data_IF_400887805841
#
_entry.id   IF_400887805841
#
_cell.length_a   1.000
_cell.length_b   1.000
_cell.length_c   1.000
_cell.angle_alpha   90.00
_cell.angle_beta   90.00
_cell.angle_gamma   90.00
#
_symmetry.space_group_name_H-M   'P 1'
#
loop_
_entity.id
_entity.type
_entity.pdbx_description
1 polymer ?
#
# COMPACT_ATOMS: atom_id res chain seq x y z
N UNK A 1 3.56 -30.64 -9.28
CA UNK A 1 4.04 -30.73 -10.97
C UNK A 1 4.07 -29.08 -10.17
N UNK A 2 5.70 -28.90 -10.72
CA UNK A 2 6.16 -27.25 -10.29
C UNK A 2 5.58 -26.58 -11.06
N UNK A 3 4.52 -25.37 -10.86
CA UNK A 3 4.52 -23.99 -11.36
C UNK A 3 5.23 -23.27 -11.20
N UNK A 4 6.60 -23.17 -11.61
CA UNK A 4 7.48 -21.80 -11.64
C UNK A 4 6.91 -20.61 -12.85
N UNK A 5 6.25 -19.70 -12.90
CA UNK A 5 5.88 -19.00 -14.00
C UNK A 5 7.16 -17.74 -13.79
N UNK A 6 8.23 -17.65 -14.25
CA UNK A 6 9.11 -16.93 -14.84
C UNK A 6 8.77 -16.91 -16.36
N UNK A 7 8.00 -16.35 -16.91
CA UNK A 7 7.81 -15.83 -18.21
C UNK A 7 6.71 -15.27 -18.06
N UNK A 8 7.21 -13.73 -18.42
CA UNK A 8 6.84 -12.62 -19.10
C UNK A 8 4.76 -12.40 -18.98
N UNK A 9 4.28 -11.31 -18.42
CA UNK A 9 2.73 -11.51 -19.04
C UNK A 9 1.71 -11.99 -18.44
N UNK A 10 1.16 -11.83 -16.79
CA UNK A 10 0.42 -12.02 -16.38
C UNK A 10 -1.41 -12.13 -17.21
N UNK A 11 -1.17 -12.73 -18.11
CA UNK A 11 -2.43 -12.72 -18.92
C UNK A 11 -3.43 -13.38 -18.65
N UNK A 12 -3.37 -14.18 -17.35
CA UNK A 12 -4.08 -15.22 -16.62
C UNK A 12 -4.08 -15.35 -15.18
N UNK A 13 -4.35 -13.93 -14.63
CA UNK A 13 -4.68 -14.08 -13.18
C UNK A 13 -6.20 -13.50 -13.73
N UNK A 14 -7.24 -15.07 -13.62
CA UNK A 14 -8.00 -15.52 -14.77
C UNK A 14 -9.46 -14.81 -13.65
N UNK A 15 -9.68 -13.82 -12.45
CA UNK A 15 -11.05 -14.13 -11.99
C UNK A 15 -11.75 -13.52 -12.97
N UNK A 16 -11.43 -12.42 -13.76
CA UNK A 16 -11.86 -11.94 -14.90
C UNK A 16 -12.32 -12.98 -16.33
N UNK A 17 -11.77 -13.52 -16.35
CA UNK A 17 -11.48 -13.86 -17.83
C UNK A 17 -11.61 -15.49 -17.98
N UNK A 18 -11.50 -16.37 -17.00
CA UNK A 18 -12.03 -18.23 -16.88
C UNK A 18 -12.09 -18.55 -15.56
N UNK A 19 -13.01 -18.54 -15.01
CA UNK A 19 -13.32 -19.86 -14.19
C UNK A 19 -14.28 -20.66 -15.31
N UNK A 20 -13.65 -21.87 -15.88
CA UNK A 20 -14.23 -22.89 -16.50
C UNK A 20 -15.38 -24.05 -15.93
N UNK A 21 -15.48 -23.59 -14.36
CA UNK A 21 -16.10 -23.97 -13.80
C UNK A 21 -17.55 -23.27 -13.25
N UNK A 22 -17.85 -22.03 -14.02
CA UNK A 22 -19.14 -21.05 -13.60
C UNK A 22 -19.32 -20.42 -14.66
N UNK A 23 -19.33 -20.99 -15.75
CA UNK A 23 -20.28 -20.81 -17.04
C UNK A 23 -20.30 -19.19 -17.84
N UNK A 24 -19.70 -18.23 -16.42
CA UNK A 24 -20.23 -16.59 -17.07
C UNK A 24 -19.48 -16.27 -18.31
N UNK A 25 -20.11 -15.84 -19.04
CA UNK A 25 -19.58 -15.18 -20.65
C UNK A 25 -18.54 -14.17 -19.99
N UNK A 26 -17.65 -14.03 -20.45
CA UNK A 26 -16.74 -13.16 -20.57
C UNK A 26 -16.93 -11.82 -20.75
N UNK A 27 -17.11 -11.14 -20.36
CA UNK A 27 -17.54 -9.65 -20.89
C UNK A 27 -16.44 -8.86 -21.44
N UNK A 28 -15.73 -9.39 -22.30
CA UNK A 28 -14.63 -8.46 -22.96
C UNK A 28 -15.37 -6.98 -23.65
N UNK A 29 -16.52 -6.88 -23.59
CA UNK A 29 -16.63 -5.53 -23.81
C UNK A 29 -16.14 -4.40 -22.84
N UNK A 30 -16.74 -4.63 -21.45
CA UNK A 30 -16.40 -3.98 -20.08
C UNK A 30 -14.62 -4.16 -20.42
N UNK A 31 -14.08 -5.23 -20.25
CA UNK A 31 -12.47 -5.05 -20.17
C UNK A 31 -11.89 -4.47 -20.96
N UNK A 32 -12.25 -4.09 -22.74
CA UNK A 32 -11.69 -3.41 -23.32
C UNK A 32 -12.38 -2.10 -22.87
N UNK A 33 -13.50 -1.22 -22.85
CA UNK A 33 -13.59 -0.22 -22.22
C UNK A 33 -13.17 0.30 -21.12
N UNK A 34 -13.06 -0.62 -20.25
CA UNK A 34 -11.93 -0.08 -19.24
C UNK A 34 -10.20 0.24 -19.49
N UNK A 35 -9.73 -0.86 -20.43
CA UNK A 35 -9.16 -0.11 -21.18
C UNK A 35 -8.10 0.69 -21.68
N UNK A 36 -9.52 0.73 -22.44
CA UNK A 36 -9.42 2.13 -23.22
C UNK A 36 -10.15 3.65 -22.68
N UNK A 37 -10.67 3.52 -21.66
CA UNK A 37 -10.75 4.47 -20.23
C UNK A 37 -9.67 5.11 -20.02
N UNK A 38 -8.95 3.97 -19.88
CA UNK A 38 -7.41 4.15 -18.58
C UNK A 38 -6.38 4.71 -20.04
N UNK A 39 -5.94 4.16 -20.56
CA UNK A 39 -5.45 4.02 -21.81
C UNK A 39 -5.21 5.64 -22.35
N UNK A 40 -6.42 6.42 -22.06
CA UNK A 40 -6.77 7.62 -22.31
C UNK A 40 -7.28 8.56 -21.19
N UNK A 41 -7.10 8.47 -19.99
CA UNK A 41 -7.18 8.92 -18.94
C UNK A 41 -8.81 9.37 -18.96
N UNK A 42 -9.47 8.86 -19.96
CA UNK A 42 -10.78 9.28 -19.65
C UNK A 42 -11.58 8.34 -18.56
N UNK A 43 -12.24 9.48 -17.78
CA UNK A 43 -13.01 8.80 -16.16
C UNK A 43 -14.14 9.61 -15.91
N UNK A 44 -15.11 9.18 -15.42
CA UNK A 44 -16.23 9.89 -14.28
C UNK A 44 -15.71 10.58 -13.43
N UNK A 45 -15.76 12.02 -12.96
CA UNK A 45 -15.22 12.35 -11.53
C UNK A 45 -16.77 12.67 -10.38
N UNK A 46 -16.16 12.21 -9.51
CA UNK A 46 -17.23 12.09 -8.55
C UNK A 46 -16.66 12.53 -7.19
N UNK A 47 -17.13 13.16 -6.21
CA UNK A 47 -17.06 13.78 -5.00
C UNK A 47 -17.68 13.33 -3.88
N UNK A 48 -16.93 12.87 -2.89
CA UNK A 48 -17.75 12.40 -1.82
C UNK A 48 -17.27 13.03 -0.40
N UNK A 49 -17.86 13.93 0.40
CA UNK A 49 -17.70 14.89 1.45
C UNK A 49 -17.42 14.01 2.58
N UNK A 50 -16.42 13.64 2.99
CA UNK A 50 -15.93 12.86 4.27
C UNK A 50 -16.25 13.87 5.81
N UNK A 51 -15.63 15.01 5.52
CA UNK A 51 -15.76 15.61 7.42
C UNK A 51 -15.94 17.49 7.01
N UNK A 52 -16.68 18.03 7.28
CA UNK A 52 -16.73 19.25 7.14
C UNK A 52 -15.77 20.34 7.63
N UNK A 53 -15.19 19.65 8.68
CA UNK A 53 -13.71 20.27 9.57
C UNK A 53 -12.62 18.95 8.76
N UNK A 54 -11.52 19.67 8.77
CA UNK A 54 -10.29 19.25 8.90
C UNK A 54 -9.48 18.40 9.58
N UNK A 55 -9.82 16.97 9.30
CA UNK A 55 -9.34 15.95 10.13
C UNK A 55 -7.65 15.18 9.69
N UNK A 56 -6.82 15.78 10.59
CA UNK A 56 -5.31 15.89 10.58
C UNK A 56 -5.06 14.12 10.14
N UNK A 57 -4.13 13.90 9.23
CA UNK A 57 -3.82 12.85 8.95
C UNK A 57 -4.47 10.89 9.30
N UNK A 58 -5.59 11.87 8.20
CA UNK A 58 -6.61 10.37 7.19
C UNK A 58 -5.87 9.66 7.06
N UNK A 59 -5.66 8.44 7.00
CA UNK A 59 -5.49 6.93 5.91
C UNK A 59 -6.68 6.50 5.34
N UNK A 60 -6.31 6.48 4.01
CA UNK A 60 -7.36 6.03 3.21
C UNK A 60 -6.95 5.10 2.43
N UNK A 61 -7.96 3.84 1.95
CA UNK A 61 -7.38 2.68 1.07
C UNK A 61 -8.50 1.94 -0.13
N UNK A 62 -8.63 1.81 -0.73
CA UNK A 62 -9.93 1.31 -1.70
C UNK A 62 -9.53 -0.08 -1.49
N UNK A 63 -10.10 -1.35 -1.30
CA UNK A 63 -10.02 -2.61 -1.57
C UNK A 63 -11.41 -3.26 -1.61
N UNK A 64 -12.20 -4.18 -2.75
CA UNK A 64 -13.42 -4.86 -2.86
C UNK A 64 -14.04 -4.28 -3.62
N UNK A 65 -14.15 -2.74 -3.92
CA UNK A 65 -15.01 -2.12 -4.09
C UNK A 65 -15.67 -1.25 -2.69
N UNK A 66 -14.67 -1.11 -1.58
CA UNK A 66 -15.13 -0.24 -0.47
C UNK A 66 -13.74 0.57 -0.21
N UNK A 67 -14.25 1.75 0.60
CA UNK A 67 -13.41 2.63 0.55
C UNK A 67 -13.14 2.85 2.01
N UNK A 68 -12.19 2.25 2.24
CA UNK A 68 -11.77 2.39 4.17
C UNK A 68 -10.82 3.27 4.26
N UNK A 69 -11.48 4.15 5.23
CA UNK A 69 -10.65 5.46 5.77
C UNK A 69 -10.76 5.38 7.34
N UNK A 70 -9.32 5.72 7.88
CA UNK A 70 -8.95 5.70 9.02
C UNK A 70 -8.44 7.20 9.72
N UNK A 71 -9.09 7.36 10.49
CA UNK A 71 -8.75 8.79 10.93
C UNK A 71 -7.69 8.70 12.38
N UNK A 72 -6.67 9.69 12.56
CA UNK A 72 -5.84 9.65 13.64
C UNK A 72 -6.61 9.64 15.04
N UNK A 73 -7.95 10.22 14.79
CA UNK A 73 -9.03 9.90 16.08
C UNK A 73 -9.73 8.67 16.30
N UNK A 74 -9.06 7.54 15.53
CA UNK A 74 -9.41 6.12 15.75
C UNK A 74 -10.78 6.07 15.31
N UNK A 75 -11.39 7.10 14.17
CA UNK A 75 -12.45 6.46 13.91
C UNK A 75 -12.09 5.90 12.21
N UNK A 76 -12.85 4.76 12.34
CA UNK A 76 -12.50 3.20 11.19
C UNK A 76 -14.44 3.22 10.60
N UNK A 77 -13.97 3.82 9.04
CA UNK A 77 -15.26 3.79 8.45
C UNK A 77 -14.87 3.15 7.05
N UNK A 78 -15.95 2.23 6.89
CA UNK A 78 -16.43 2.11 5.53
C UNK A 78 -17.04 2.56 4.70
N UNK A 79 -16.75 2.84 3.41
CA UNK A 79 -17.91 3.86 2.24
C UNK A 79 -17.98 2.73 1.14
N UNK A 80 -19.50 2.77 0.83
CA UNK A 80 -19.65 2.01 -0.57
C UNK A 80 -19.69 3.08 -1.33
N UNK A 81 -18.78 3.13 -2.88
CA UNK A 81 -18.81 3.81 -3.73
C UNK A 81 -19.80 3.88 -4.66
N UNK A 82 -20.67 2.99 -4.53
CA UNK A 82 -22.31 3.17 -5.34
C UNK A 82 -23.26 3.93 -4.43
N UNK A 83 -22.89 4.03 -3.20
CA UNK A 83 -24.14 4.16 -2.34
C UNK A 83 -23.85 5.70 -1.83
N UNK A 84 -22.56 5.88 -1.72
CA UNK A 84 -21.82 7.75 -1.65
C UNK A 84 -22.35 8.13 -0.22
N UNK A 85 -22.13 6.60 0.71
CA UNK A 85 -22.12 6.82 2.16
C UNK A 85 -21.90 5.73 2.82
N UNK A 86 -21.48 6.14 3.95
CA UNK A 86 -20.76 5.41 4.61
C UNK A 86 -21.66 4.23 5.16
N UNK A 87 -21.14 2.84 4.54
CA UNK A 87 -21.67 1.49 5.20
C UNK A 87 -21.28 1.37 6.37
N UNK A 88 -20.72 2.01 7.03
CA UNK A 88 -20.18 1.49 8.68
C UNK A 88 -19.13 2.27 8.91
N UNK A 89 -19.53 3.17 10.20
CA UNK A 89 -18.47 3.51 11.34
C UNK A 89 -18.21 2.77 12.36
N UNK A 90 -16.64 2.81 12.61
CA UNK A 90 -16.55 2.38 14.21
C UNK A 90 -15.32 2.72 14.97
N UNK A 91 -15.83 3.46 16.26
CA UNK A 91 -14.49 4.23 16.69
C UNK A 91 -13.86 2.93 17.73
N UNK A 92 -12.58 3.56 17.55
CA UNK A 92 -11.84 2.69 18.40
C UNK A 92 -11.69 2.83 19.34
N UNK A 93 -11.00 2.05 20.31
CA UNK A 93 -10.77 2.47 21.97
C UNK A 93 -10.21 3.75 21.91
N UNK A 94 -10.64 4.07 23.23
CA UNK A 94 -9.90 5.76 23.72
C UNK A 94 -8.32 5.36 23.87
N UNK A 95 -8.21 6.38 23.34
CA UNK A 95 -6.47 6.12 23.72
C UNK A 95 -5.55 4.75 22.48
N UNK A 96 -5.88 4.49 21.60
CA UNK A 96 -5.31 3.95 20.66
C UNK A 96 -5.44 5.15 19.37
N UNK A 97 -4.03 5.12 19.41
CA UNK A 97 -3.48 6.02 17.57
C UNK A 97 -3.00 5.21 17.09
N UNK A 98 -3.46 5.60 15.31
CA UNK A 98 -3.25 4.68 14.94
C UNK A 98 -2.45 5.11 13.67
N UNK A 99 -1.45 4.39 13.20
CA UNK A 99 -0.37 5.23 12.20
C UNK A 99 -0.02 4.57 11.04
N UNK A 100 -0.69 3.20 11.22
CA UNK A 100 -0.13 2.61 9.96
C UNK A 100 -1.59 1.65 9.70
N UNK A 101 -2.06 0.83 8.61
CA UNK A 101 -3.17 -0.20 7.95
C UNK A 101 -2.98 -0.53 6.92
N UNK A 102 -3.45 -2.41 7.21
CA UNK A 102 -3.82 -2.91 5.84
C UNK A 102 -5.06 -3.51 5.58
N UNK A 103 -4.79 -4.19 4.44
CA UNK A 103 -6.38 -4.49 3.88
C UNK A 103 -6.13 -5.94 3.32
N UNK A 104 -6.89 -7.06 3.33
CA UNK A 104 -6.52 -8.81 2.95
C UNK A 104 -7.91 -8.73 2.65
N UNK A 105 -7.86 -9.46 1.18
CA UNK A 105 -9.03 -8.89 -0.52
C UNK A 105 -9.11 -10.53 -0.25
N UNK A 106 -8.51 -11.49 0.23
CA UNK A 106 -8.42 -12.59 0.01
C UNK A 106 -9.94 -13.63 -0.16
N UNK A 107 -11.19 -12.48 1.08
CA UNK A 107 -12.38 -13.30 1.27
C UNK A 107 -13.43 -11.83 0.69
N UNK A 108 -12.75 -11.31 -0.40
CA UNK A 108 -13.49 -10.60 -0.89
C UNK A 108 -14.38 -10.80 -1.79
N UNK A 109 -14.68 -11.94 -2.39
CA UNK A 109 -15.46 -12.39 -3.33
C UNK A 109 -16.56 -13.02 -2.34
N UNK A 110 -16.21 -13.27 -0.80
CA UNK A 110 -17.24 -13.40 -0.24
C UNK A 110 -18.04 -12.29 0.73
N UNK A 111 -17.89 -11.10 0.04
CA UNK A 111 -18.16 -9.85 0.71
C UNK A 111 -17.44 -9.23 2.37
N UNK A 112 -16.45 -10.03 2.09
CA UNK A 112 -15.29 -9.98 3.62
C UNK A 112 -13.83 -9.35 3.31
N UNK A 113 -13.60 -8.40 4.43
CA UNK A 113 -12.43 -7.95 4.43
C UNK A 113 -11.80 -7.77 5.22
N UNK A 114 -10.38 -8.51 5.66
CA UNK A 114 -9.88 -8.30 6.69
C UNK A 114 -9.10 -7.13 6.96
N UNK A 115 -8.96 -6.18 8.04
CA UNK A 115 -8.69 -5.11 8.21
C UNK A 115 -7.02 -5.02 9.60
N UNK A 116 -6.13 -4.79 9.44
CA UNK A 116 -4.94 -4.73 10.72
C UNK A 116 -5.10 -3.24 10.45
N UNK A 117 -4.71 -2.63 12.01
CA UNK A 117 -4.70 -1.39 11.96
C UNK A 117 -2.97 -1.54 13.01
N UNK A 118 -2.23 -0.89 12.94
CA UNK A 118 -0.96 -0.45 14.03
C UNK A 118 -0.99 0.47 14.10
N UNK A 119 -0.83 0.73 15.48
CA UNK A 119 -0.54 1.78 16.91
C UNK A 119 0.23 2.36 17.45
N UNK A 120 0.31 3.23 17.84
CA UNK A 120 1.75 4.43 18.14
C UNK A 120 2.46 3.44 19.36
N UNK A 121 1.71 2.81 20.16
CA UNK A 121 1.71 2.03 21.35
C UNK A 121 2.81 0.74 20.61
N UNK A 122 3.20 0.36 19.45
CA UNK A 122 3.50 -0.94 19.11
C UNK A 122 2.95 -2.01 18.78
N UNK A 123 1.34 -2.25 19.48
CA UNK A 123 0.53 -2.98 19.40
C UNK A 123 -0.20 -2.80 17.79
N UNK A 124 -0.60 -3.80 17.69
CA UNK A 124 -2.03 -4.25 16.35
C UNK A 124 -3.16 -4.61 16.70
N UNK A 125 -3.91 -4.50 15.80
CA UNK A 125 -5.73 -5.19 16.10
C UNK A 125 -5.92 -5.53 14.67
N UNK A 126 -7.04 -6.33 14.73
CA UNK A 126 -7.51 -7.31 13.18
C UNK A 126 -9.26 -7.04 13.41
N UNK A 127 -9.45 -6.75 12.39
CA UNK A 127 -11.04 -6.51 12.39
C UNK A 127 -11.57 -7.40 11.14
N UNK A 128 -12.68 -7.64 11.03
CA UNK A 128 -13.58 -8.28 9.60
C UNK A 128 -14.56 -7.16 9.70
N UNK A 129 -14.58 -6.98 8.29
CA UNK A 129 -15.78 -6.00 7.83
C UNK A 129 -16.75 -7.45 6.85
N UNK A 130 -17.60 -7.28 7.24
CA UNK A 130 -18.48 -8.22 6.63
C UNK A 130 -19.40 -7.07 6.28
N UNK A 131 -19.29 -7.24 4.23
CA UNK A 131 -19.73 -5.80 3.84
C UNK A 131 -21.67 -6.33 3.91
N UNK A 132 -21.93 -7.40 3.37
CA UNK A 132 -23.46 -8.11 3.54
C UNK A 132 -24.30 -7.17 4.58
N UNK A 133 -23.26 -7.91 5.83
CA UNK A 133 -23.54 -7.81 7.27
C UNK A 133 -23.79 -6.35 7.77
N UNK A 134 -23.27 -5.51 6.64
CA UNK A 134 -22.72 -3.83 6.96
C UNK A 134 -21.98 -4.30 8.80
N UNK A 135 -21.50 -5.03 8.74
CA UNK A 135 -21.02 -4.59 10.79
C UNK A 135 -19.06 -4.87 10.54
N UNK A 136 -18.46 -4.73 11.61
CA UNK A 136 -17.13 -4.88 12.13
C UNK A 136 -17.08 -5.57 13.11
N UNK A 137 -16.55 -6.85 12.70
CA UNK A 137 -16.10 -7.89 13.55
C UNK A 137 -14.45 -7.62 14.73
N UNK A 138 -14.37 -7.20 15.54
CA UNK A 138 -13.06 -6.94 16.15
C UNK A 138 -13.01 -8.32 16.39
N UNK A 139 -11.45 -9.18 16.03
CA UNK A 139 -11.04 -10.58 15.93
C UNK A 139 -10.40 -10.39 17.20
N UNK A 140 -8.90 -9.60 17.08
CA UNK A 140 -8.04 -9.31 18.16
C UNK A 140 -7.27 -8.23 18.36
N UNK A 141 -6.52 -7.72 19.75
CA UNK A 141 -5.90 -6.74 19.68
C UNK A 141 -4.32 -7.32 20.42
N UNK A 142 -3.13 -7.14 19.66
CA UNK A 142 -1.78 -7.75 20.23
C UNK A 142 -1.47 -6.44 21.35
N UNK A 143 -1.06 -6.84 22.27
CA UNK A 143 -0.90 -6.32 23.77
C UNK A 143 -0.07 -4.69 22.96
N UNK A 144 0.30 -3.77 23.63
CA UNK A 144 1.33 -2.52 23.82
C UNK A 144 2.42 -3.14 23.74
N UNK A 145 3.43 -2.97 22.66
CA UNK A 145 5.09 -3.51 22.63
C UNK A 145 5.68 -2.58 23.06
N UNK A 146 6.68 -2.82 24.00
CA UNK A 146 8.24 -1.80 24.33
C UNK A 146 8.97 -1.59 22.80
N UNK A 147 8.84 -2.23 21.76
CA UNK A 147 9.77 -2.01 20.58
C UNK A 147 9.23 -1.04 19.87
N UNK A 148 8.77 -0.39 19.86
CA UNK A 148 8.37 0.99 19.70
C UNK A 148 7.18 1.11 18.55
N UNK A 149 6.91 2.34 18.24
CA UNK A 149 5.73 2.84 17.36
C UNK A 149 5.87 1.89 15.68
N UNK A 150 4.73 1.20 15.68
CA UNK A 150 4.53 -0.01 14.61
C UNK A 150 4.53 1.62 13.26
N UNK A 151 5.09 1.59 12.30
CA UNK A 151 4.81 2.32 11.26
C UNK A 151 4.86 1.68 9.48
N UNK A 152 4.37 0.51 9.23
CA UNK A 152 4.14 -0.12 8.51
C UNK A 152 3.58 -1.57 9.14
N UNK A 153 2.63 -1.86 8.51
CA UNK A 153 2.31 -2.88 8.40
C UNK A 153 1.51 -3.62 7.20
N UNK A 154 1.54 -5.05 7.32
CA UNK A 154 0.82 -5.97 5.88
C UNK A 154 0.09 -6.82 6.41
N UNK A 155 -1.20 -7.18 5.94
CA UNK A 155 -1.80 -8.31 6.23
C UNK A 155 -2.88 -9.67 5.01
N UNK A 156 -2.35 -11.02 5.35
CA UNK A 156 -2.68 -11.77 4.60
C UNK A 156 -3.35 -12.45 5.09
N UNK A 157 -4.60 -12.89 6.03
CA UNK A 157 -5.08 -13.54 6.44
C UNK A 157 -4.77 -15.46 6.66
N UNK A 158 -4.31 -16.28 7.64
CA UNK A 158 -4.30 -15.49 9.34
C UNK A 158 -2.58 -14.72 9.64
N UNK A 159 -1.87 -14.12 8.43
CA UNK A 159 -1.02 -13.96 8.98
C UNK A 159 -0.70 -12.20 8.60
N UNK A 160 0.21 -11.56 9.56
CA UNK A 160 0.49 -10.17 10.13
C UNK A 160 1.83 -10.04 10.10
N UNK A 161 2.46 -9.08 8.82
CA UNK A 161 3.71 -8.94 9.14
C UNK A 161 4.18 -7.24 9.62
N UNK A 162 4.75 -7.02 10.78
CA UNK A 162 4.56 -5.67 10.68
C UNK A 162 6.45 -5.25 11.24
N UNK A 163 6.21 -3.97 10.91
CA UNK A 163 7.84 -3.16 10.83
C UNK A 163 7.65 -2.07 12.41
N UNK A 164 8.42 -1.58 12.86
CA UNK A 164 8.67 -0.61 14.31
C UNK A 164 9.71 0.51 13.62
N UNK A 165 8.97 1.49 13.72
CA UNK A 165 10.08 2.31 13.44
C UNK A 165 11.52 2.38 13.98
N UNK A 166 12.03 1.73 14.63
CA UNK A 166 13.30 1.17 14.71
C UNK A 166 13.35 -0.40 14.11
N UNK A 167 12.87 -0.30 12.95
CA UNK A 167 13.07 -1.41 12.15
C UNK A 167 13.36 -2.53 12.27
N UNK A 168 12.68 -2.92 13.15
CA UNK A 168 12.44 -4.54 13.90
C UNK A 168 11.48 -4.87 13.09
N UNK A 169 10.98 -5.83 12.07
CA UNK A 169 10.28 -6.51 11.35
C UNK A 169 9.57 -8.04 12.59
N UNK A 170 8.92 -8.09 12.65
CA UNK A 170 7.98 -9.09 12.83
C UNK A 170 7.02 -9.66 12.52
N UNK A 171 7.20 -10.98 12.08
CA UNK A 171 5.77 -11.69 11.73
C UNK A 171 4.99 -13.04 12.55
N UNK A 172 3.88 -12.89 12.59
CA UNK A 172 3.07 -13.35 13.12
C UNK A 172 2.05 -14.00 12.48
N UNK A 173 2.00 -15.33 13.26
CA UNK A 173 0.19 -15.99 12.92
C UNK A 173 -0.34 -15.93 13.56
N UNK A 174 -1.99 -15.69 13.38
CA UNK A 174 -2.92 -15.87 13.57
C UNK A 174 -3.96 -17.05 14.59
N UNK A 175 -3.35 -18.14 13.67
CA UNK A 175 -3.51 -19.44 14.25
C UNK A 175 -2.71 -20.19 14.51
N UNK A 176 -2.60 -20.15 16.39
CA UNK A 176 -1.73 -20.77 16.62
C UNK A 176 -1.58 -22.59 16.47
N UNK A 177 -0.63 -23.47 16.92
CA UNK A 177 -0.84 -24.70 16.91
C UNK A 177 -1.84 -25.10 18.07
N UNK A 178 -2.38 -26.06 17.83
CA UNK A 178 -2.81 -27.07 18.84
C UNK A 178 -2.35 -27.60 19.55
N UNK A 179 -2.10 -26.96 20.96
CA UNK A 179 -1.24 -27.83 21.87
C UNK A 179 -1.94 -29.27 22.45
N UNK A 180 -1.42 -30.14 21.80
CA UNK A 180 -2.12 -31.10 22.38
C UNK A 180 -1.49 -32.28 23.73
N UNK A 181 -1.40 -31.17 24.87
CA UNK A 181 -1.28 -30.89 25.89
C UNK A 181 -2.24 -30.13 27.10
N UNK A 182 -3.38 -30.44 26.71
CA UNK A 182 -4.46 -30.39 27.39
C UNK A 182 -4.88 -31.89 27.92
N UNK A 183 -4.83 -31.96 29.13
CA UNK A 183 -5.10 -33.47 29.69
C UNK A 183 -6.72 -33.78 29.64
N UNK A 184 -6.60 -35.05 29.17
CA UNK A 184 -7.97 -36.35 29.12
C UNK A 184 -8.68 -35.96 30.81
N UNK A 185 -9.43 -34.86 30.71
CA UNK A 185 -10.41 -34.68 31.91
C UNK A 185 -11.85 -34.17 30.74
N UNK A 186 -12.70 -34.76 31.64
CA UNK A 186 -14.05 -34.96 31.09
C UNK A 186 -14.99 -34.31 31.17
N UNK A 187 -15.05 -32.84 31.35
CA UNK A 187 -16.24 -32.22 31.53
C UNK A 187 -16.74 -31.35 30.01
N UNK A 188 -18.28 -31.87 29.99
CA UNK A 188 -19.10 -31.16 28.61
C UNK A 188 -19.35 -29.99 29.03
N UNK A 189 -18.17 -28.74 29.31
CA UNK A 189 -18.56 -27.34 29.62
C UNK A 189 -18.54 -26.41 28.28
N UNK A 190 -19.21 -25.65 27.68
CA UNK A 190 -19.23 -25.21 26.16
C UNK A 190 -17.97 -24.42 26.47
N UNK A 191 -17.54 -24.98 25.20
CA UNK A 191 -16.07 -23.91 25.17
C UNK A 191 -16.42 -23.05 24.26
N UNK A 192 -16.35 -22.20 24.93
CA UNK A 192 -16.15 -20.37 24.78
C UNK A 192 -14.59 -20.38 24.10
N UNK A 193 -14.78 -20.27 22.66
CA UNK A 193 -13.53 -20.78 22.22
C UNK A 193 -12.75 -19.35 23.04
N UNK A 194 -11.58 -19.60 23.35
CA UNK A 194 -10.23 -18.80 23.74
C UNK A 194 -9.53 -18.35 22.95
N UNK A 195 -9.21 -17.03 23.11
CA UNK A 195 -8.57 -15.97 22.12
C UNK A 195 -7.54 -16.32 21.93
N UNK A 196 -7.81 -16.52 20.52
CA UNK A 196 -7.03 -17.09 19.72
C UNK A 196 -4.94 -15.97 20.17
N UNK A 197 -4.28 -16.44 20.57
CA UNK A 197 -3.30 -16.21 20.63
C UNK A 197 -1.95 -15.49 19.33
N UNK A 198 -1.52 -14.96 19.01
CA UNK A 198 -0.84 -14.14 17.81
C UNK A 198 0.40 -15.70 18.01
N UNK A 199 1.03 -16.13 16.92
CA UNK A 199 2.70 -16.76 17.79
C UNK A 199 3.48 -15.89 16.73
N UNK A 200 4.37 -15.45 17.23
CA UNK A 200 5.22 -15.09 16.54
C UNK A 200 6.29 -16.04 15.50
N UNK A 201 6.41 -16.36 14.18
CA UNK A 201 7.02 -17.06 13.52
C UNK A 201 8.80 -16.16 13.25
N UNK A 202 8.72 -15.16 13.30
CA UNK A 202 10.18 -14.47 12.99
C UNK A 202 10.34 -13.19 13.56
N UNK A 203 11.03 -12.66 14.31
CA UNK A 203 11.76 -11.40 14.03
C UNK A 203 13.11 -10.89 13.72
N UNK A 204 13.53 -10.06 12.46
CA UNK A 204 14.37 -9.40 12.43
C UNK A 204 14.90 -8.20 12.71
N UNK A 205 16.00 -7.63 13.45
CA UNK A 205 16.05 -5.74 13.62
C UNK A 205 17.23 -5.66 12.09
N UNK A 206 16.69 -5.06 11.45
CA UNK A 206 17.92 -4.45 10.48
C UNK A 206 18.34 -2.80 10.76
N UNK A 207 19.54 -2.62 10.68
CA UNK A 207 20.22 -1.57 11.23
C UNK A 207 20.71 -0.65 9.96
N UNK A 208 20.50 -1.01 8.53
CA UNK A 208 20.90 -1.02 7.58
C UNK A 208 19.62 -0.26 6.44
N UNK A 209 18.06 -0.48 6.82
CA UNK A 209 16.69 -0.24 5.75
C UNK A 209 16.52 1.31 6.32
N UNK A 210 16.36 2.06 5.20
CA UNK A 210 16.11 3.15 5.33
C UNK A 210 14.78 3.31 4.55
N UNK A 211 13.67 4.34 5.40
CA UNK A 211 12.18 4.78 4.91
C UNK A 211 12.62 5.69 4.02
N UNK A 212 11.96 6.01 2.77
CA UNK A 212 10.68 4.83 2.59
C UNK A 212 10.97 3.47 2.34
N UNK A 213 9.61 2.62 2.55
CA UNK A 213 10.03 1.24 2.57
C UNK A 213 8.04 0.91 2.94
N UNK A 214 7.93 -0.62 2.32
CA UNK A 214 6.91 -1.28 1.76
C UNK A 214 7.10 -2.73 2.13
N UNK A 215 5.76 -3.08 2.63
CA UNK A 215 5.86 -4.57 3.22
C UNK A 215 4.32 -5.10 2.18
N UNK A 216 4.66 -6.71 1.92
CA UNK A 216 3.84 -7.35 1.24
C UNK A 216 4.09 -8.59 1.94
N UNK A 217 3.05 -9.42 1.96
CA UNK A 217 2.79 -10.76 1.75
C UNK A 217 2.40 -11.22 1.15
N UNK A 218 2.70 -12.66 0.47
CA UNK A 218 2.19 -13.12 -0.49
C UNK A 218 2.09 -15.28 -0.47
N UNK A 219 0.26 -15.56 -0.89
CA UNK A 219 -0.03 -16.73 -0.45
C UNK A 219 0.74 -17.56 -1.43
N UNK A 220 1.10 -18.54 -1.34
CA UNK A 220 1.42 -19.80 -2.60
C UNK A 220 1.03 -21.15 -1.81
N UNK A 221 0.40 -22.26 -2.52
CA UNK A 221 0.07 -23.49 -1.99
C UNK A 221 1.22 -23.80 -1.04
N UNK A 222 2.12 -23.58 -1.47
CA UNK A 222 3.23 -24.22 -0.77
C UNK A 222 4.27 -23.41 0.02
N UNK A 223 4.15 -21.90 0.01
CA UNK A 223 4.89 -21.30 0.37
C UNK A 223 4.49 -19.92 0.96
N UNK A 224 5.02 -19.15 1.80
CA UNK A 224 4.27 -18.11 2.52
C UNK A 224 5.17 -16.98 2.31
N UNK A 225 5.56 -16.19 1.22
CA UNK A 225 6.17 -15.02 1.20
C UNK A 225 6.28 -13.70 2.23
N UNK A 226 6.45 -13.60 3.11
CA UNK A 226 7.03 -12.10 3.53
C UNK A 226 7.79 -11.55 2.73
N UNK A 227 7.81 -10.12 2.23
CA UNK A 227 8.65 -9.24 1.56
C UNK A 227 8.84 -7.73 2.31
N UNK A 228 9.83 -7.19 2.28
CA UNK A 228 10.38 -5.99 2.49
C UNK A 228 10.79 -4.95 1.40
N UNK A 229 10.84 -4.24 0.67
CA UNK A 229 11.14 -3.42 -0.06
C UNK A 229 11.65 -2.02 0.62
N UNK A 230 12.92 -1.56 0.50
CA UNK A 230 13.48 -0.51 1.49
C UNK A 230 14.47 0.28 0.46
N UNK A 231 14.87 1.53 1.18
CA UNK A 231 16.23 2.20 0.42
C UNK A 231 17.35 1.74 1.29
N UNK A 232 18.40 1.79 0.94
CA UNK A 232 19.70 1.57 0.93
C UNK A 232 20.35 2.73 0.59
N UNK A 233 21.18 3.09 1.67
CA UNK A 233 22.37 4.22 1.65
C UNK A 233 23.55 3.43 1.02
N UNK A 234 24.14 4.11 -0.44
CA UNK A 234 25.52 3.72 -0.72
C UNK A 234 26.19 4.48 -0.76
N UNK A 235 27.87 4.40 -0.14
CA UNK A 235 28.75 4.80 -0.58
C UNK A 235 28.83 5.22 -1.71
N UNK A 236 29.19 6.61 -2.04
CA UNK A 236 29.51 7.74 -3.12
C UNK A 236 28.67 7.09 -4.40
N UNK A 237 27.07 6.61 -4.46
CA UNK A 237 26.28 6.42 -4.97
C UNK A 237 24.90 6.39 -4.97
N UNK A 238 25.20 7.39 -3.69
CA UNK A 238 23.33 7.89 -3.40
C UNK A 238 22.66 6.51 -2.47
N UNK A 239 21.15 6.48 -2.99
CA UNK A 239 20.06 5.68 -2.48
C UNK A 239 20.06 4.36 -4.09
N UNK A 240 19.76 3.33 -3.00
CA UNK A 240 19.59 2.02 -4.21
C UNK A 240 18.52 1.48 -3.17
N UNK A 241 17.66 0.92 -4.46
CA UNK A 241 16.73 0.29 -3.80
C UNK A 241 16.85 -1.87 -3.52
N UNK A 242 16.38 -2.06 -2.50
CA UNK A 242 16.89 -3.09 -1.67
C UNK A 242 15.24 -4.06 -1.61
N UNK A 243 15.14 -5.81 -1.78
CA UNK A 243 14.19 -6.11 -1.51
C UNK A 243 14.68 -7.30 -0.66
N UNK A 244 14.11 -7.53 0.39
CA UNK A 244 14.54 -8.86 1.11
C UNK A 244 12.73 -9.87 1.73
N UNK A 245 13.13 -11.18 1.22
CA UNK A 245 11.86 -12.16 1.14
C UNK A 245 12.33 -13.13 2.31
N UNK A 246 11.59 -13.53 2.97
CA UNK A 246 11.15 -14.53 3.69
C UNK A 246 10.31 -15.60 3.07
N UNK A 247 10.64 -16.91 2.78
CA UNK A 247 10.04 -17.91 2.45
C UNK A 247 9.65 -19.15 3.44
N UNK A 248 8.77 -18.98 3.99
CA UNK A 248 8.20 -20.25 4.88
C UNK A 248 7.23 -21.26 4.46
N UNK A 249 7.77 -22.63 4.94
CA UNK A 249 7.01 -23.57 4.28
C UNK A 249 5.52 -23.67 5.14
N UNK A 250 4.36 -24.05 4.15
CA UNK A 250 3.17 -24.74 4.80
C UNK A 250 3.70 -25.71 5.96
N UNK A 251 2.90 -25.68 6.69
CA UNK A 251 3.25 -26.58 7.94
C UNK A 251 2.36 -27.85 6.88
N UNK A 252 3.21 -29.37 6.91
CA UNK A 252 2.49 -30.65 6.69
C UNK A 252 1.79 -31.12 7.32
N UNK A 253 0.80 -30.41 8.59
CA UNK A 253 -0.36 -30.84 9.19
C UNK A 253 -1.11 -29.83 9.66
N UNK A 254 -1.91 -29.59 9.73
CA UNK A 254 -2.85 -28.44 10.02
C UNK A 254 -2.38 -27.82 12.04
N UNK A 255 -1.87 -28.68 12.27
CA UNK A 255 -1.57 -28.11 13.37
C UNK A 255 0.13 -27.62 13.86
N UNK A 256 0.94 -27.88 12.82
CA UNK A 256 2.41 -27.12 12.76
C UNK A 256 2.26 -25.92 12.43
N UNK A 257 3.25 -25.11 13.29
CA UNK A 257 3.15 -23.77 12.88
C UNK A 257 4.36 -23.89 11.21
N UNK A 258 4.35 -23.19 10.48
CA UNK A 258 5.20 -22.34 9.11
C UNK A 258 6.67 -22.08 9.67
N UNK A 259 7.37 -22.81 8.88
CA UNK A 259 8.68 -22.59 9.63
C UNK A 259 9.51 -22.03 8.65
N UNK A 260 10.56 -20.81 8.54
CA UNK A 260 11.24 -20.07 7.89
C UNK A 260 12.29 -20.96 7.41
N UNK A 261 12.19 -21.04 6.00
CA UNK A 261 13.28 -22.17 4.99
C UNK A 261 14.24 -21.41 4.51
N UNK A 262 13.87 -20.09 4.17
CA UNK A 262 14.76 -19.43 3.44
C UNK A 262 14.88 -17.76 3.66
N UNK A 263 15.54 -16.93 3.65
CA UNK A 263 15.94 -16.06 3.74
C UNK A 263 16.52 -14.97 2.19
N UNK A 264 16.31 -14.20 1.66
CA UNK A 264 16.98 -14.01 0.58
C UNK A 264 16.95 -12.37 0.56
N UNK A 265 17.88 -11.88 -0.31
CA UNK A 265 18.04 -10.17 -0.36
C UNK A 265 18.53 -9.74 -1.77
N UNK A 266 18.25 -9.28 -2.39
CA UNK A 266 18.72 -8.34 -3.80
C UNK A 266 18.79 -6.67 -3.50
N UNK A 267 19.58 -6.14 -4.19
CA UNK A 267 19.80 -4.71 -4.20
C UNK A 267 19.99 -4.38 -6.09
N UNK A 268 19.30 -3.08 -5.78
CA UNK A 268 18.84 -2.78 -7.82
C UNK A 268 20.55 -2.50 -8.38
N UNK A 269 21.05 -2.38 -7.11
CA UNK A 269 22.74 -1.83 -7.75
C UNK A 269 23.76 -2.74 -6.87
N UNK A 270 24.20 -3.58 -7.47
CA UNK A 270 25.07 -4.96 -7.00
C UNK A 270 25.76 -4.61 -6.24
N UNK A 271 26.10 -4.73 -5.01
CA UNK A 271 27.15 -5.04 -4.30
C UNK A 271 28.33 -5.32 -4.60
N UNK A 272 28.96 -4.78 -5.45
CA UNK A 272 30.40 -4.89 -5.96
C UNK A 272 31.73 -4.24 -5.56
N UNK A 273 32.56 -4.50 -5.03
CA UNK A 273 33.97 -3.43 -5.05
C UNK A 273 34.52 -4.04 -6.22
N UNK A 274 34.24 -3.04 -7.10
CA UNK A 274 35.06 -3.05 -8.43
C UNK A 274 36.08 -3.41 -8.25
N UNK A 275 36.65 -4.32 -8.73
CA UNK A 275 38.46 -4.29 -8.67
C UNK A 275 39.01 -2.99 -9.47
N UNK A 276 39.92 -2.42 -8.60
CA UNK A 276 40.86 -0.82 -9.82
C UNK A 276 40.96 -1.45 -11.04
N UNK A 277 41.42 -2.34 -10.95
CA UNK A 277 41.78 -2.81 -12.78
C UNK A 277 40.72 -2.91 -14.13
N UNK A 278 39.56 -2.90 -13.28
CA UNK A 278 38.29 -2.60 -14.41
C UNK A 278 37.92 -1.43 -14.89
N UNK A 279 37.85 -0.79 -16.71
CA UNK A 279 37.51 0.98 -16.63
C UNK A 279 36.20 1.16 -15.99
N UNK A 280 36.23 2.60 -15.35
CA UNK A 280 35.30 2.60 -14.66
C UNK A 280 33.80 2.05 -15.65
N UNK A 281 33.10 1.62 -14.88
CA UNK A 281 31.39 1.86 -15.55
C UNK A 281 31.54 3.31 -15.32
N UNK A 282 30.54 3.31 -16.45
CA UNK A 282 30.50 5.62 -16.33
C UNK A 282 29.77 5.90 -14.96
N UNK A 283 30.49 6.93 -14.46
CA UNK A 283 29.77 7.44 -13.31
C UNK A 283 27.95 7.12 -13.06
N UNK A 284 27.83 6.37 -12.44
CA UNK A 284 26.41 6.36 -11.67
C UNK A 284 25.93 7.71 -11.30
N UNK A 285 25.20 8.79 -11.94
CA UNK A 285 25.36 9.60 -11.37
C UNK A 285 24.19 9.39 -10.06
N UNK A 286 24.48 10.30 -9.07
CA UNK A 286 24.33 9.52 -7.25
C UNK A 286 22.31 9.33 -7.77
N UNK A 287 21.93 8.31 -7.48
CA UNK A 287 20.63 8.30 -7.49
C UNK A 287 20.07 9.20 -5.77
N UNK A 288 18.99 10.11 -6.00
CA UNK A 288 18.21 10.74 -5.01
C UNK A 288 17.59 9.82 -4.25
N UNK A 289 17.22 10.42 -2.44
CA UNK A 289 16.94 9.80 -2.10
C UNK A 289 15.22 9.38 -2.58
N UNK A 290 14.62 8.15 -3.06
CA UNK A 290 13.22 8.11 -3.01
C UNK A 290 12.64 8.97 -1.74
N UNK A 291 11.21 9.41 -3.07
CA UNK A 291 10.46 10.36 -2.01
C UNK A 291 9.04 9.14 -1.69
N UNK A 292 8.90 8.54 -2.01
CA UNK A 292 7.67 7.29 -1.45
C UNK A 292 8.69 5.70 -2.46
N UNK A 293 8.32 4.44 -1.84
CA UNK A 293 8.61 3.29 -2.63
C UNK A 293 7.16 2.72 -2.08
N UNK A 294 6.42 1.70 -3.34
CA UNK A 294 5.32 1.07 -3.14
C UNK A 294 5.50 -0.36 -3.75
N UNK A 295 5.38 -1.01 -3.36
CA UNK A 295 5.95 -2.55 -3.80
C UNK A 295 4.27 -3.28 -4.15
N UNK A 296 4.32 -4.25 -4.94
CA UNK A 296 3.29 -5.28 -5.44
C UNK A 296 3.56 -5.62 -6.64
N UNK A 297 4.18 -7.16 -5.96
CA UNK A 297 5.00 -8.21 -6.44
C UNK A 297 4.42 -8.51 -7.92
N UNK A 298 4.97 -8.53 -9.13
CA UNK A 298 6.75 -7.91 -9.42
C UNK A 298 7.17 -6.72 -9.42
N UNK A 299 6.36 -5.66 -9.26
CA UNK A 299 6.58 -4.35 -9.48
C UNK A 299 6.92 -3.60 -8.31
N UNK A 300 8.44 -2.77 -7.98
CA UNK A 300 8.71 -1.71 -7.23
C UNK A 300 8.61 -0.45 -7.95
N UNK A 301 7.64 -0.05 -6.97
CA UNK A 301 7.46 1.94 -7.92
C UNK A 301 8.36 2.61 -6.82
N UNK A 302 9.50 3.38 -7.40
CA UNK A 302 9.74 4.69 -6.51
C UNK A 302 10.24 5.74 -7.39
N UNK A 303 9.43 6.87 -6.13
CA UNK A 303 9.31 8.29 -6.59
C UNK A 303 10.11 9.45 -6.14
N UNK A 304 11.23 9.95 -7.38
CA UNK A 304 11.83 11.00 -6.54
C UNK A 304 11.56 12.35 -6.56
N UNK A 305 12.52 13.29 -5.78
CA UNK A 305 12.44 14.96 -5.72
C UNK A 305 12.62 15.70 -7.57
N UNK A 306 12.93 14.66 -8.21
CA UNK A 306 13.47 15.18 -9.55
C UNK A 306 11.98 15.19 -10.90
N UNK A 307 10.92 14.65 -10.24
CA UNK A 307 10.16 14.77 -10.93
C UNK A 307 9.55 13.38 -12.14
N UNK A 308 10.46 12.34 -11.53
CA UNK A 308 11.01 10.85 -12.18
C UNK A 308 10.37 10.12 -11.51
N UNK A 309 9.60 8.84 -12.10
CA UNK A 309 9.75 7.67 -11.29
C UNK A 309 10.37 6.63 -11.77
N UNK A 310 11.14 5.49 -10.61
CA UNK A 310 11.96 4.52 -11.35
C UNK A 310 10.75 3.34 -10.75
N UNK A 311 10.28 2.48 -11.91
CA UNK A 311 10.27 1.09 -11.80
C UNK A 311 11.28 0.29 -12.36
N UNK A 312 11.06 -1.07 -11.03
CA UNK A 312 12.30 -2.18 -10.79
C UNK A 312 11.11 -3.45 -11.28
N UNK A 313 11.70 -4.63 -11.67
CA UNK A 313 10.81 -6.10 -11.85
C UNK A 313 11.78 -6.76 -10.97
N UNK A 314 10.91 -7.15 -9.73
CA UNK A 314 11.44 -7.94 -8.59
C UNK A 314 10.62 -9.98 -9.62
N UNK A 315 11.92 -10.08 -9.58
CA UNK A 315 11.93 -11.50 -10.55
C UNK A 315 12.45 -12.06 -8.79
N UNK A 316 11.14 -13.04 -8.40
CA UNK A 316 11.30 -14.33 -7.51
C UNK A 316 11.20 -15.99 -7.67
N UNK A 317 11.81 -16.52 -7.62
CA UNK A 317 11.83 -17.99 -7.82
C UNK A 317 11.89 -18.90 -6.75
N UNK A 318 11.91 -20.31 -6.58
CA UNK A 318 11.99 -21.06 -5.78
C UNK A 318 13.73 -21.07 -5.28
N UNK A 319 14.82 -20.52 -5.74
CA UNK A 319 15.70 -20.42 -5.59
C UNK A 319 16.84 -19.48 -6.18
N UNK A 320 15.91 -18.48 -6.70
CA UNK A 320 16.65 -16.83 -7.07
C UNK A 320 15.86 -15.44 -6.52
N UNK A 321 16.55 -14.13 -6.09
CA UNK A 321 15.76 -13.11 -6.00
C UNK A 321 16.67 -12.17 -6.35
N UNK A 322 16.05 -11.60 -7.75
CA UNK A 322 16.86 -10.77 -8.31
C UNK A 322 15.54 -9.12 -8.85
N UNK A 323 16.52 -8.11 -8.70
CA UNK A 323 16.00 -6.66 -8.80
C UNK A 323 16.54 -6.55 -10.76
N UNK A 324 15.43 -6.06 -10.92
CA UNK A 324 15.98 -5.16 -12.86
C UNK A 324 16.94 -3.80 -12.74
N UNK A 325 17.64 -3.49 -13.20
CA UNK A 325 17.70 -2.37 -13.83
C UNK A 325 16.68 -1.25 -13.32
N UNK A 326 16.65 -0.03 -12.86
CA UNK A 326 15.70 0.60 -12.89
C UNK A 326 15.46 1.35 -14.44
N UNK A 327 14.18 1.00 -14.39
CA UNK A 327 13.37 1.90 -15.78
C UNK A 327 12.66 3.42 -15.23
N UNK A 328 13.50 4.31 -15.63
CA UNK A 328 13.34 5.95 -15.06
C UNK A 328 11.68 6.04 -16.28
N UNK A 329 10.21 6.82 -15.41
CA UNK A 329 9.79 7.23 -16.18
C UNK A 329 9.33 8.38 -16.16
N UNK A 330 8.71 9.37 -17.01
CA UNK A 330 8.98 10.73 -17.42
C UNK A 330 7.44 11.26 -17.51
N UNK A 331 6.90 12.17 -16.42
CA UNK A 331 5.07 12.94 -16.66
C UNK A 331 5.59 13.96 -16.29
N UNK A 332 5.28 13.93 -14.88
CA UNK A 332 4.89 15.11 -13.96
C UNK A 332 6.09 16.12 -14.17
N UNK A 333 5.42 17.18 -14.15
CA UNK A 333 6.13 18.40 -14.05
C UNK A 333 6.76 19.22 -13.28
N UNK A 334 6.26 18.36 -12.10
CA UNK A 334 6.44 18.72 -10.35
C UNK A 334 7.03 17.76 -9.59
N UNK A 335 7.86 17.65 -8.40
CA UNK A 335 8.07 16.54 -7.35
C UNK A 335 6.82 15.78 -6.89
N UNK A 336 6.70 14.60 -6.50
CA UNK A 336 6.02 13.70 -6.91
C UNK A 336 5.43 13.24 -5.48
N UNK A 337 4.46 13.52 -4.70
CA UNK A 337 4.05 13.25 -3.17
C UNK A 337 3.67 12.02 -3.20
N UNK A 338 3.18 11.34 -3.63
CA UNK A 338 2.85 10.26 -3.96
C UNK A 338 2.69 9.19 -5.08
N UNK A 339 2.98 7.75 -4.90
CA UNK A 339 2.56 6.99 -6.09
C UNK A 339 2.56 5.55 -5.51
N UNK A 340 1.58 4.61 -6.27
CA UNK A 340 1.32 3.01 -5.89
C UNK A 340 0.96 2.57 -7.17
N UNK A 341 1.50 1.52 -6.78
CA UNK A 341 1.00 0.28 -7.89
C UNK A 341 1.14 -0.86 -7.63
N UNK A 342 -0.08 -1.16 -8.49
CA UNK A 342 -0.74 -2.88 -8.51
C UNK A 342 0.17 -3.97 -8.79
N UNK A 343 -0.36 -4.65 -8.25
CA UNK A 343 0.47 -6.22 -9.55
C UNK A 343 -0.01 -6.39 -10.83
N UNK A 344 -0.96 -5.41 -11.22
CA UNK A 344 -1.24 -6.28 -12.56
C UNK A 344 -0.81 -4.86 -13.73
N UNK A 345 0.58 -3.81 -12.88
CA UNK A 345 1.07 -2.73 -13.35
C UNK A 345 0.38 -1.89 -13.73
N UNK A 346 -0.57 -1.97 -13.14
CA UNK A 346 -1.37 -0.21 -13.42
C UNK A 346 -1.12 0.58 -12.39
N UNK A 347 -0.37 1.97 -12.36
CA UNK A 347 -0.13 2.80 -11.22
C UNK A 347 -0.58 4.23 -11.46
N UNK A 348 -0.55 4.81 -10.11
CA UNK A 348 -0.87 5.80 -10.09
C UNK A 348 -0.09 6.63 -9.38
N UNK A 349 0.29 8.25 -9.67
CA UNK A 349 1.25 9.38 -8.86
C UNK A 349 0.57 10.70 -9.27
N UNK A 350 0.92 11.27 -8.12
CA UNK A 350 0.04 12.71 -7.73
C UNK A 350 1.52 13.65 -7.22
N UNK A 351 1.29 14.97 -8.32
CA UNK A 351 2.33 15.63 -7.52
C UNK A 351 2.08 16.64 -6.64
N UNK A 352 3.17 16.97 -5.72
CA UNK A 352 3.40 17.14 -4.56
C UNK A 352 3.23 18.89 -4.36
N UNK A 353 3.18 19.52 -5.76
CA UNK A 353 2.02 21.24 -5.61
C UNK A 353 0.66 21.13 -6.31
N UNK A 354 0.26 20.05 -6.18
CA UNK A 354 -1.27 19.63 -6.27
C UNK A 354 -1.29 19.72 -7.86
N UNK A 355 -2.50 19.68 -8.29
CA UNK A 355 -3.53 19.31 -9.74
C UNK A 355 -2.90 18.88 -10.95
N UNK A 356 -2.13 17.93 -10.28
CA UNK A 356 -1.36 16.66 -11.73
C UNK A 356 -1.42 15.24 -11.17
N UNK A 357 -2.62 14.69 -11.43
CA UNK A 357 -2.91 13.10 -11.24
C UNK A 357 -2.54 12.57 -12.27
N UNK A 358 -1.19 11.95 -12.06
CA UNK A 358 -1.39 10.94 -13.52
C UNK A 358 -1.63 9.22 -13.33
N UNK A 359 -2.03 8.53 -13.83
CA UNK A 359 -2.10 7.06 -14.21
C UNK A 359 -1.83 6.44 -15.32
N UNK A 360 -0.88 5.08 -15.09
CA UNK A 360 -0.32 4.77 -16.10
C UNK A 360 0.00 2.97 -16.25
N UNK A 361 0.02 2.86 -17.27
CA UNK A 361 0.02 1.27 -18.10
C UNK A 361 1.46 0.97 -17.93
N UNK A 362 1.70 -0.20 -17.24
CA UNK A 362 3.34 -0.19 -16.93
C UNK A 362 3.20 -1.93 -17.60
N UNK A 363 2.15 -2.24 -17.83
CA UNK A 363 2.51 -3.94 -18.73
C UNK A 363 3.49 -3.62 -19.74
N UNK A 364 4.14 -4.24 -20.16
CA UNK A 364 5.07 -4.40 -21.70
C UNK A 364 3.93 -4.47 -22.93
N UNK A 365 3.11 -3.76 -23.58
CA UNK A 365 2.52 -3.84 -24.62
C UNK A 365 3.59 -4.34 -25.80
N UNK A 366 2.98 -5.68 -25.84
CA UNK A 366 3.84 -6.91 -27.50
C UNK A 366 3.79 -5.60 -28.96
N UNK A 367 3.05 -4.48 -28.62
CA UNK A 367 3.81 -3.38 -30.06
C UNK A 367 5.23 -2.88 -29.76
N UNK A 368 6.34 -3.27 -30.76
CA UNK A 368 7.15 -2.51 -30.94
C UNK A 368 6.76 -1.15 -31.57
N UNK A 369 6.09 -0.19 -30.90
CA UNK A 369 5.73 1.16 -31.42
C UNK A 369 6.43 1.77 -29.67
N UNK A 370 7.00 3.11 -30.31
CA UNK A 370 7.59 4.12 -29.26
C UNK A 370 7.05 3.82 -27.77
N UNK A 371 8.18 4.15 -26.84
CA UNK A 371 7.68 4.22 -25.43
C UNK A 371 7.74 5.68 -25.23
N UNK A 372 6.28 6.46 -25.74
CA UNK A 372 6.25 8.08 -25.40
C UNK A 372 5.70 8.24 -24.81
N UNK A 373 4.35 7.36 -24.34
CA UNK A 373 3.28 7.64 -23.90
C UNK A 373 2.53 6.45 -22.90
N UNK A 374 3.42 5.75 -21.88
CA UNK A 374 2.79 4.88 -20.49
C UNK A 374 1.75 5.89 -19.94
N UNK A 375 1.97 7.18 -19.45
CA UNK A 375 1.02 7.69 -18.62
C UNK A 375 0.14 8.71 -19.12
N UNK A 376 -0.99 9.21 -18.84
CA UNK A 376 -1.91 9.64 -19.07
C UNK A 376 -2.51 10.75 -17.44
N UNK A 377 -2.13 11.71 -17.86
CA UNK A 377 -2.95 12.48 -16.70
C UNK A 377 -4.25 13.29 -16.76
N UNK A 378 -4.68 12.95 -16.11
CA UNK A 378 -6.04 12.73 -15.29
C UNK A 378 -6.35 14.74 -14.80
N UNK A 379 -7.02 15.33 -15.84
CA UNK A 379 -7.28 16.88 -15.58
C UNK A 379 -8.42 16.75 -14.16
N UNK A 380 -8.29 17.10 -13.11
CA UNK A 380 -8.77 17.16 -11.87
C UNK A 380 -9.54 18.41 -12.54
N UNK A 381 -11.38 18.74 -12.27
CA UNK A 381 -11.75 19.87 -12.63
C UNK A 381 -10.90 20.89 -11.37
N UNK A 382 -10.38 22.17 -12.07
CA UNK A 382 -10.19 23.32 -11.24
C UNK A 382 -10.48 24.09 -10.55
N UNK A 383 -11.57 23.29 -9.24
CA UNK A 383 -11.97 24.56 -8.83
C UNK A 383 -10.84 25.58 -8.16
N UNK A 384 -10.39 26.69 -9.16
CA UNK A 384 -9.31 27.33 -9.29
C UNK A 384 -8.58 27.67 -7.69
N UNK A 385 -7.63 27.30 -7.48
CA UNK A 385 -7.10 27.84 -6.42
C UNK A 385 -5.49 27.47 -6.80
N UNK A 386 -5.11 28.38 -7.88
CA UNK A 386 -3.69 28.67 -8.11
C UNK A 386 -2.80 28.98 -6.77
N UNK A 387 -1.99 28.87 -6.21
CA UNK A 387 -1.22 29.03 -5.12
C UNK A 387 0.14 29.24 -6.04
N UNK A 388 0.25 30.21 -6.43
CA UNK A 388 1.10 30.99 -6.95
C UNK A 388 1.98 31.98 -5.89
N UNK A 389 3.11 31.33 -5.39
CA UNK A 389 4.81 31.85 -4.91
C UNK A 389 4.08 32.28 -3.26
N UNK A 390 5.12 31.25 -2.49
CA UNK A 390 5.62 31.88 -1.11
C UNK A 390 6.82 31.18 -0.78
N UNK A 391 7.87 32.08 -0.57
CA UNK A 391 9.16 31.89 -0.25
C UNK A 391 9.51 30.95 0.88
N UNK A 392 10.80 30.59 0.35
CA UNK A 392 11.90 29.69 1.48
C UNK A 392 11.87 30.40 2.56
N UNK A 393 11.47 29.67 3.79
CA UNK A 393 12.16 30.05 4.71
C UNK A 393 12.41 28.16 6.02
N UNK A 394 13.14 28.29 6.52
CA UNK A 394 13.77 26.81 7.14
C UNK A 394 12.99 26.28 8.23
N UNK A 395 11.73 26.58 7.93
CA UNK A 395 11.18 25.45 9.12
C UNK A 395 10.61 24.14 8.73
N UNK A 396 11.11 23.49 7.52
CA UNK A 396 10.58 22.48 6.27
C UNK A 396 10.40 21.28 7.22
N UNK A 397 11.31 20.85 7.99
CA UNK A 397 11.20 19.47 8.71
C UNK A 397 10.27 18.96 9.64
N UNK A 398 9.42 19.84 10.04
CA UNK A 398 7.70 19.51 10.56
C UNK A 398 6.71 19.47 10.11
N UNK A 399 6.59 20.34 9.08
CA UNK A 399 5.46 20.24 8.42
C UNK A 399 5.36 19.29 6.79
N UNK A 400 6.24 18.43 6.83
CA UNK A 400 6.15 17.36 5.71
C UNK A 400 5.44 16.29 6.22
N UNK A 401 4.46 16.22 7.70
CA UNK A 401 3.68 15.51 7.75
C UNK A 401 2.48 15.86 7.23
N UNK A 402 2.41 17.20 6.76
CA UNK A 402 0.82 17.62 6.79
C UNK A 402 -0.15 17.89 4.90
N UNK A 403 0.94 17.29 4.11
CA UNK A 403 0.52 17.13 2.81
C UNK A 403 0.71 15.96 2.06
N UNK A 404 0.46 14.54 3.22
CA UNK A 404 0.07 13.36 2.24
C UNK A 404 -1.30 13.65 1.85
N UNK A 405 -1.12 13.80 0.39
CA UNK A 405 -2.01 13.38 -0.66
C UNK A 405 -2.13 11.59 -0.65
N UNK A 406 -3.36 11.17 -0.08
CA UNK A 406 -3.85 9.34 0.24
C UNK A 406 -4.51 9.12 -1.17
N UNK A 407 -3.87 8.43 -1.60
CA UNK A 407 -4.44 7.64 -3.27
C UNK A 407 -4.83 6.47 -2.77
N UNK A 408 -5.82 5.80 -3.07
CA UNK A 408 -6.40 4.16 -2.82
C UNK A 408 -7.02 4.63 -4.58
N UNK A 409 -6.61 3.03 -5.02
CA UNK A 409 -6.85 2.95 -6.16
C UNK A 409 -7.24 1.75 -6.25
N UNK A 410 -7.85 0.68 -7.42
CA UNK A 410 -7.99 -0.44 -7.82
C UNK A 410 -7.99 -0.37 -9.55
N UNK A 411 -8.71 -1.79 -10.02
CA UNK A 411 -8.67 -1.31 -11.51
C UNK A 411 -9.67 -0.46 -12.42
N UNK A 412 -10.73 -0.26 -11.48
CA UNK A 412 -11.94 0.45 -12.01
C UNK A 412 -11.95 2.02 -11.73
N UNK A 413 -11.39 2.30 -10.80
CA UNK A 413 -11.58 3.41 -9.54
C UNK A 413 -10.14 4.37 -9.01
N UNK A 414 -9.59 5.23 -9.37
CA UNK A 414 -8.94 5.93 -8.55
C UNK A 414 -9.29 7.36 -8.13
N UNK A 415 -8.91 6.88 -6.06
CA UNK A 415 -9.61 8.01 -5.47
C UNK A 415 -8.44 8.72 -4.55
N UNK A 416 -8.67 9.93 -4.71
CA UNK A 416 -7.67 10.65 -4.28
C UNK A 416 -8.38 11.77 -3.03
N UNK A 417 -7.85 11.47 -1.87
CA UNK A 417 -7.87 12.71 -0.65
C UNK A 417 -7.75 14.40 -1.06
N UNK A 418 -8.43 15.09 -1.22
CA UNK A 418 -8.59 16.42 -1.80
C UNK A 418 -8.98 17.49 -0.39
N UNK A 419 -7.68 18.12 0.38
CA UNK A 419 -8.28 18.91 0.95
C UNK A 419 -8.25 20.71 0.59
N UNK A 420 -9.42 21.03 1.17
CA UNK A 420 -9.71 22.27 0.53
C UNK A 420 -9.25 23.34 1.69
N UNK A 421 -8.28 24.49 0.91
CA UNK A 421 -7.95 25.32 1.59
C UNK A 421 -8.63 26.18 1.39
N UNK A 422 -8.55 26.89 2.87
CA UNK A 422 -9.81 28.17 2.85
C UNK A 422 -8.61 29.24 2.19
N UNK A 423 -8.76 30.30 1.38
CA UNK A 423 -8.23 31.42 1.07
C UNK A 423 -8.30 32.28 2.00
N UNK A 424 -6.80 32.48 2.13
CA UNK A 424 -7.10 33.67 2.70
C UNK A 424 -6.83 35.33 2.14
N UNK A 425 -8.67 35.96 2.41
CA UNK A 425 -8.87 36.59 1.39
C UNK A 425 -7.75 37.97 1.91
N UNK A 426 -7.18 38.46 1.48
CA UNK A 426 -6.57 40.16 1.77
C UNK A 426 -7.72 40.28 2.67
N UNK A 427 -7.84 41.02 3.28
CA UNK A 427 -9.02 41.70 3.50
C UNK A 427 -9.89 42.17 4.76
N UNK A 428 -8.93 43.09 5.21
CA UNK A 428 -9.37 43.87 6.24
C UNK A 428 -9.75 43.60 7.54
N UNK A 429 -9.16 43.57 8.36
CA UNK A 429 -9.34 42.94 10.12
C UNK A 429 -10.19 44.03 10.79
N UNK A 430 -11.93 43.93 10.89
CA UNK A 430 -12.50 44.41 11.91
C UNK A 430 -12.12 43.43 12.71
N UNK A 431 -12.36 43.78 14.08
CA UNK A 431 -12.51 42.79 15.38
C UNK A 431 -13.94 42.38 15.43
N UNK A 432 -14.12 41.15 14.96
CA UNK A 432 -15.11 40.08 15.79
C UNK A 432 -14.15 38.64 15.77
N UNK A 433 -14.70 38.38 16.97
CA UNK A 433 -13.83 37.07 16.90
C UNK A 433 -14.70 35.46 16.33
N UNK A 434 -14.71 35.52 15.43
CA UNK A 434 -15.03 34.35 14.41
C UNK A 434 -14.71 33.45 14.55
N UNK A 435 -14.81 32.31 14.37
CA UNK A 435 -14.05 31.10 14.30
C UNK A 435 -13.37 30.66 13.36
N UNK A 436 -12.60 30.45 12.85
CA UNK A 436 -12.02 30.32 11.71
C UNK A 436 -12.53 28.77 11.46
N UNK A 437 -13.30 29.12 10.57
CA UNK A 437 -13.77 27.82 9.78
C UNK A 437 -12.63 26.82 9.10
N UNK A 438 -12.79 25.47 9.69
CA UNK A 438 -11.90 24.62 9.25
C UNK A 438 -12.18 24.24 7.72
N UNK A 439 -11.18 24.22 7.07
CA UNK A 439 -10.89 23.65 5.41
C UNK A 439 -11.84 22.55 5.44
N UNK A 440 -12.66 21.98 4.15
CA UNK A 440 -13.29 20.72 3.91
C UNK A 440 -12.29 19.73 3.29
N UNK A 441 -12.47 17.87 4.00
CA UNK A 441 -11.89 16.99 3.01
C UNK A 441 -12.74 16.32 2.39
N UNK A 442 -12.51 16.59 1.22
CA UNK A 442 -13.13 15.39 0.19
C UNK A 442 -12.59 14.34 -0.72
N UNK A 443 -13.02 13.62 -0.97
CA UNK A 443 -12.38 12.34 -1.88
C UNK A 443 -13.26 12.39 -3.09
N UNK A 444 -11.88 13.16 -4.00
CA UNK A 444 -12.35 12.75 -5.27
C UNK A 444 -12.25 11.21 -5.83
N UNK A 445 -13.24 10.77 -6.51
CA UNK A 445 -13.41 9.25 -7.03
C UNK A 445 -13.11 9.60 -8.87
N UNK A 446 -12.47 8.92 -9.61
CA UNK A 446 -11.63 9.02 -10.86
C UNK A 446 -12.51 7.44 -11.32
N UNK A 447 -13.77 7.35 -12.19
CA UNK A 447 -14.39 6.03 -12.21
C UNK A 447 -14.11 5.80 -13.83
N UNK A 448 -13.36 4.72 -14.29
CA UNK A 448 -12.85 4.11 -15.14
C UNK A 448 -13.82 3.23 -16.50
N UNK A 449 -14.97 2.94 -15.41
CA UNK A 449 -15.58 1.67 -15.73
C UNK A 449 -16.82 2.08 -17.62
#
# INVERSE_FOLDING_TARGET
>A
MLRFSSRRSRWLDDEGLRNPIDGKETNWKRQYKLRHNWARGACEVQQIDIAAKRVPSMMVRLAGGVLLTLSVDGELSAWGLKERKPIMRLKLEDGWVPTCFAIDEQEGDKGRLGVVVGFKDGGWGTWVLDVEKKSFSHIYRHPPSSNGMLSAVAYASPYVLSITKDQLLSFYTLTPPSSTEDSEDNSKVERKARPTRPYLLTSLKSHSSWPPLSLSIRLTPSTIIASIAYTLPTYLSGYTISIQELHFSHAASASSVPILTTSRLTSSVPHGFHPLTSSPPSTPTPLPRPTTISYAHPYILATHPDNTLSLYLCTSTSTSLSLSPPQKLYGHTSAISFASITARGKAVSVSGRGGELRVWELEPARSGKGSEERSVQILADDDGCGAEGETEDEADVVREMDKKHWVGFDEEMVIVLKESGVAHGDGDTTEDGGAVEGGQQRLVIYDFT
#
